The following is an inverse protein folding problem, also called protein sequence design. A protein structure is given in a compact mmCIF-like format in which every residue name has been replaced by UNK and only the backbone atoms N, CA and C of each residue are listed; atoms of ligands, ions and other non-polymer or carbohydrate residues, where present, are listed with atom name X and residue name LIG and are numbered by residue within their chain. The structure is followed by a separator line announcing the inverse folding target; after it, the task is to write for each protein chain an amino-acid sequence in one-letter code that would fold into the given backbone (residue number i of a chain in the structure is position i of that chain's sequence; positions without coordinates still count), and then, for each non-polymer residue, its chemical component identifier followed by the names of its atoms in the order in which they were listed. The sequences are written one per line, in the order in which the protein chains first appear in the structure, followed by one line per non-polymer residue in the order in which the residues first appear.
data_IF_452475191210
#
_entry.id   IF_452475191210
#
_cell.length_a   1.000
_cell.length_b   1.000
_cell.length_c   1.000
_cell.angle_alpha   90.00
_cell.angle_beta   90.00
_cell.angle_gamma   90.00
#
_symmetry.space_group_name_H-M   'P 1'
#
loop_
_entity.id
_entity.type
_entity.pdbx_description
1 polymer ?
#
# COMPACT_ATOMS: atom_id res chain seq x y z
N UNK A 1 3.91 -19.54 60.69
CA UNK A 1 4.79 -19.30 61.53
C UNK A 1 5.66 -19.70 60.30
N UNK A 2 6.81 -18.78 60.01
CA UNK A 2 7.63 -18.66 58.91
C UNK A 2 8.07 -19.44 58.23
N UNK A 3 8.62 -19.02 56.84
CA UNK A 3 9.79 -17.81 56.32
C UNK A 3 9.99 -17.88 55.37
N UNK A 4 9.78 -16.73 54.59
CA UNK A 4 10.36 -16.04 53.11
C UNK A 4 12.09 -16.63 52.74
N UNK A 5 11.79 -16.80 51.08
CA UNK A 5 12.68 -16.71 50.54
C UNK A 5 12.54 -16.18 49.25
N UNK A 6 12.80 -15.16 48.41
CA UNK A 6 13.90 -14.69 48.55
C UNK A 6 14.88 -15.02 47.08
N UNK A 7 13.99 -15.15 45.90
CA UNK A 7 14.85 -15.65 44.65
C UNK A 7 15.50 -14.08 44.12
N UNK A 8 16.54 -13.55 43.86
CA UNK A 8 17.01 -12.61 43.55
C UNK A 8 17.49 -12.39 42.27
N UNK A 9 16.84 -11.35 41.48
CA UNK A 9 17.01 -11.03 40.72
C UNK A 9 18.58 -10.74 39.81
N UNK A 10 19.46 -11.13 38.55
CA UNK A 10 20.68 -10.85 38.29
C UNK A 10 20.31 -9.46 37.43
N UNK A 11 20.63 -8.16 38.39
CA UNK A 11 21.08 -6.82 37.63
C UNK A 11 21.69 -6.63 36.18
N UNK A 12 21.49 -6.68 34.85
CA UNK A 12 22.24 -6.82 34.28
C UNK A 12 22.42 -5.48 34.03
N UNK A 13 24.08 -4.98 33.56
CA UNK A 13 24.79 -3.49 33.33
C UNK A 13 24.86 -3.24 31.82
N UNK A 14 24.75 -2.04 31.87
CA UNK A 14 25.04 -0.80 30.87
C UNK A 14 24.50 -1.11 29.43
N UNK A 15 23.97 -0.57 28.77
CA UNK A 15 23.72 0.53 28.05
C UNK A 15 25.26 0.66 27.29
N UNK A 16 25.24 0.35 25.99
CA UNK A 16 26.47 0.63 25.13
C UNK A 16 25.54 1.42 23.90
N UNK A 17 25.24 2.84 23.95
CA UNK A 17 24.63 3.62 22.78
C UNK A 17 26.25 3.87 21.70
N UNK A 18 25.87 2.99 20.86
CA UNK A 18 26.72 3.44 19.75
C UNK A 18 25.73 4.48 19.07
N UNK A 19 26.34 5.58 18.92
CA UNK A 19 25.97 6.28 18.06
C UNK A 19 26.58 6.75 16.44
N UNK A 20 25.76 6.72 15.39
CA UNK A 20 25.70 6.28 13.73
C UNK A 20 26.50 7.80 13.36
N UNK A 21 27.59 7.69 12.27
CA UNK A 21 28.52 9.02 12.18
C UNK A 21 27.43 9.84 11.01
N UNK A 22 27.54 10.83 11.29
CA UNK A 22 26.60 11.99 10.22
C UNK A 22 26.39 12.05 8.93
N UNK A 23 25.45 12.14 8.56
CA UNK A 23 25.27 12.28 6.99
C UNK A 23 25.65 13.48 6.43
N UNK A 24 26.49 13.86 5.18
CA UNK A 24 27.01 14.69 4.88
C UNK A 24 25.50 16.15 4.41
N UNK A 25 25.81 17.14 4.26
CA UNK A 25 25.06 18.47 3.55
C UNK A 25 24.58 18.31 2.49
N UNK A 26 23.09 18.11 2.17
CA UNK A 26 22.66 18.49 1.07
C UNK A 26 22.47 20.27 0.95
N UNK A 27 23.15 20.53 -0.40
CA UNK A 27 22.63 21.90 -0.84
C UNK A 27 23.58 22.27 -2.19
N UNK A 28 22.32 23.09 -2.89
CA UNK A 28 22.51 23.56 -4.01
C UNK A 28 23.03 22.73 -5.46
N UNK A 29 22.21 22.28 -5.70
CA UNK A 29 22.04 22.22 -7.18
C UNK A 29 21.09 23.26 -8.05
N UNK A 30 22.14 24.35 -8.21
CA UNK A 30 21.36 25.19 -9.70
C UNK A 30 20.07 25.10 -10.31
N UNK A 31 19.12 26.27 -10.13
CA UNK A 31 18.27 26.21 -10.71
C UNK A 31 19.24 27.07 -11.94
N UNK A 32 18.75 26.01 -13.60
CA UNK A 32 19.14 26.55 -14.53
C UNK A 32 17.64 26.80 -15.04
N UNK A 33 17.18 28.09 -15.01
CA UNK A 33 16.33 28.79 -16.48
C UNK A 33 17.41 28.92 -17.54
N UNK A 34 16.72 27.44 -18.36
CA UNK A 34 17.38 28.17 -20.21
C UNK A 34 16.28 29.44 -20.99
N UNK A 35 16.69 30.32 -21.17
CA UNK A 35 15.93 30.98 -22.00
C UNK A 35 15.22 30.70 -23.03
N UNK A 36 13.94 31.39 -23.06
CA UNK A 36 12.92 31.08 -24.30
C UNK A 36 13.51 32.04 -24.90
N UNK A 37 13.81 31.32 -26.33
CA UNK A 37 14.81 31.34 -27.63
C UNK A 37 13.29 31.25 -28.53
N UNK A 38 12.80 32.78 -28.86
CA UNK A 38 11.45 32.85 -29.70
C UNK A 38 12.57 32.93 -31.23
N UNK A 39 11.68 31.45 -32.34
CA UNK A 39 12.18 31.69 -33.20
C UNK A 39 11.65 32.72 -34.80
N UNK A 40 12.78 33.37 -34.78
CA UNK A 40 12.23 34.57 -36.00
C UNK A 40 11.16 34.01 -36.90
N UNK A 41 10.35 35.15 -37.78
CA UNK A 41 8.91 34.28 -38.22
C UNK A 41 10.34 35.21 -39.99
N UNK A 42 10.44 33.83 -40.77
CA UNK A 42 10.52 34.31 -42.26
C UNK A 42 9.16 34.52 -42.51
N UNK A 43 8.80 35.97 -43.05
CA UNK A 43 7.81 35.99 -44.39
C UNK A 43 8.07 35.63 -45.43
N UNK A 44 7.48 34.32 -45.31
CA UNK A 44 7.14 34.04 -47.14
C UNK A 44 6.02 33.70 -47.39
N UNK A 45 5.37 34.33 -48.50
CA UNK A 45 4.18 34.70 -49.62
C UNK A 45 3.07 33.40 -49.31
N UNK A 46 2.31 33.76 -49.68
CA UNK A 46 0.78 33.73 -49.95
C UNK A 46 1.13 32.44 -51.00
N UNK A 47 0.60 31.16 -51.12
CA UNK A 47 0.28 29.84 -52.06
C UNK A 47 -1.22 29.76 -51.69
N UNK A 48 -2.34 30.20 -52.31
CA UNK A 48 -3.26 29.92 -52.49
C UNK A 48 -2.90 28.40 -53.00
N UNK A 49 -3.82 27.53 -52.78
CA UNK A 49 -3.99 26.17 -53.32
C UNK A 49 -4.95 25.14 -52.42
N UNK A 50 -5.80 25.42 -52.87
CA UNK A 50 -6.93 24.00 -52.10
C UNK A 50 -6.99 22.76 -52.78
N UNK A 51 -6.60 22.31 -51.51
CA UNK A 51 -6.61 20.63 -51.67
C UNK A 51 -7.77 20.12 -49.87
N UNK A 52 -8.36 19.38 -50.31
CA UNK A 52 -9.64 18.97 -49.07
C UNK A 52 -9.28 17.55 -49.05
N UNK A 53 -8.26 17.17 -47.98
CA UNK A 53 -7.91 15.39 -47.24
C UNK A 53 -8.78 15.74 -46.00
N UNK A 54 -9.62 14.46 -46.18
CA UNK A 54 -10.47 14.15 -45.11
C UNK A 54 -9.16 13.20 -43.80
N UNK A 55 -10.01 13.60 -42.42
CA UNK A 55 -9.94 12.16 -41.73
C UNK A 55 -8.64 11.60 -41.33
N UNK A 56 -8.12 11.56 -40.11
CA UNK A 56 -8.23 10.57 -39.32
C UNK A 56 -7.75 10.96 -37.96
N UNK A 57 -9.11 11.12 -37.29
CA UNK A 57 -8.80 11.59 -35.65
C UNK A 57 -8.75 10.16 -35.16
N UNK A 58 -7.42 10.17 -34.31
CA UNK A 58 -6.54 9.30 -33.33
C UNK A 58 -7.03 9.45 -32.28
N UNK A 59 -8.61 8.77 -32.01
CA UNK A 59 -8.90 8.55 -30.42
C UNK A 59 -8.29 7.32 -30.36
N UNK A 60 -6.96 7.61 -29.42
CA UNK A 60 -6.55 7.24 -28.88
C UNK A 60 -6.82 6.24 -27.75
N UNK A 61 -8.18 5.35 -27.70
CA UNK A 61 -8.93 4.63 -26.40
C UNK A 61 -7.43 4.06 -25.87
N UNK A 62 -6.94 4.72 -24.96
CA UNK A 62 -6.34 4.21 -23.94
C UNK A 62 -6.93 3.02 -23.43
N UNK A 63 -7.26 1.79 -23.35
CA UNK A 63 -7.82 0.99 -22.13
C UNK A 63 -6.83 1.02 -21.27
N UNK A 64 -6.60 2.06 -20.57
CA UNK A 64 -5.75 1.59 -19.16
C UNK A 64 -6.78 1.01 -18.39
N UNK A 65 -6.18 -0.65 -17.88
CA UNK A 65 -6.46 -1.80 -17.57
C UNK A 65 -6.84 -1.42 -15.75
N UNK A 66 -7.22 -0.76 -15.55
CA UNK A 66 -8.21 -0.82 -14.11
C UNK A 66 -8.93 -2.20 -14.39
N UNK A 67 -8.41 -2.27 -13.12
CA UNK A 67 -9.20 -3.67 -12.10
C UNK A 67 -10.29 -3.09 -11.58
N UNK A 68 -11.58 -3.08 -13.03
CA UNK A 68 -12.82 -2.58 -12.33
C UNK A 68 -13.58 -3.44 -11.47
N UNK A 69 -13.23 -2.99 -10.28
CA UNK A 69 -14.08 -2.84 -8.65
C UNK A 69 -15.32 -2.77 -8.86
N UNK A 70 -16.20 -3.71 -7.96
CA UNK A 70 -17.51 -3.44 -7.79
C UNK A 70 -17.52 -2.26 -6.78
N UNK A 71 -19.22 -1.65 -7.29
CA UNK A 71 -19.47 -0.27 -5.98
C UNK A 71 -18.95 -0.90 -4.57
N UNK A 72 -19.07 -1.98 -4.22
CA UNK A 72 -18.41 -2.55 -3.05
C UNK A 72 -17.06 -2.39 -2.94
N UNK A 73 -16.30 -3.25 -4.03
CA UNK A 73 -14.73 -3.29 -3.94
C UNK A 73 -14.42 -1.56 -3.97
N UNK A 74 -15.00 -1.09 -4.76
CA UNK A 74 -14.56 0.57 -4.95
C UNK A 74 -14.57 1.16 -3.50
N UNK A 75 -15.49 1.08 -2.73
CA UNK A 75 -15.73 1.84 -1.10
C UNK A 75 -14.75 0.86 -0.06
N UNK A 76 -14.53 -0.05 -0.38
CA UNK A 76 -13.30 -1.01 0.24
C UNK A 76 -12.01 -0.59 -0.12
N UNK A 77 -11.74 -0.49 -1.32
CA UNK A 77 -10.46 0.54 -1.87
C UNK A 77 -10.19 1.90 -1.35
N UNK A 78 -11.18 2.45 -1.04
CA UNK A 78 -11.32 3.77 -0.49
C UNK A 78 -11.13 3.58 0.89
N UNK A 79 -11.32 2.82 1.69
CA UNK A 79 -11.46 2.76 3.18
C UNK A 79 -10.52 2.13 3.80
N UNK A 80 -9.18 0.84 2.43
CA UNK A 80 -8.43 0.13 2.67
C UNK A 80 -7.14 1.55 2.73
N UNK A 81 -7.34 2.92 1.47
CA UNK A 81 -6.68 3.46 1.79
C UNK A 81 -6.59 4.63 2.92
N UNK A 82 -7.88 5.14 2.88
CA UNK A 82 -7.93 5.88 3.99
C UNK A 82 -7.91 5.91 5.07
N UNK A 83 -7.98 4.20 5.71
CA UNK A 83 -7.24 3.52 7.10
C UNK A 83 -5.94 3.36 7.05
N UNK A 84 -5.06 3.60 5.55
CA UNK A 84 -3.97 2.92 5.73
C UNK A 84 -3.16 1.80 5.46
N UNK A 85 -4.33 1.34 5.27
CA UNK A 85 -4.14 -0.47 5.15
C UNK A 85 -2.79 -1.13 3.98
N UNK A 86 -3.59 -0.31 2.97
CA UNK A 86 -2.45 -0.44 1.43
C UNK A 86 -1.26 0.17 1.71
N UNK A 87 -0.84 0.59 2.29
CA UNK A 87 0.04 1.27 2.98
C UNK A 87 1.76 0.65 3.70
N UNK A 88 1.18 -0.46 4.21
CA UNK A 88 2.05 -1.80 4.45
C UNK A 88 1.21 -3.24 3.95
N UNK A 89 0.34 -3.49 3.35
CA UNK A 89 -0.13 -4.59 2.37
C UNK A 89 0.33 -4.22 0.99
N UNK A 90 0.23 -3.09 0.57
CA UNK A 90 0.12 -2.70 -1.32
C UNK A 90 -1.09 -2.92 -1.86
N UNK A 91 -1.19 -3.38 -2.99
CA UNK A 91 -2.38 -4.11 -3.54
C UNK A 91 -2.61 -2.73 -4.86
N UNK A 92 -3.57 -2.54 -5.64
CA UNK A 92 -3.95 -2.25 -6.82
C UNK A 92 -2.53 -1.25 -7.49
N UNK A 93 -1.40 -2.23 -7.52
CA UNK A 93 -0.66 -1.50 -8.49
C UNK A 93 0.56 -0.82 -7.46
N UNK A 94 0.19 -1.05 -5.31
CA UNK A 94 1.66 -0.36 -4.67
C UNK A 94 2.07 -1.85 -4.18
N UNK A 95 3.15 -1.64 -4.35
CA UNK A 95 4.02 -2.47 -3.52
C UNK A 95 3.71 -2.71 -1.96
N UNK A 96 3.89 -3.89 -1.44
CA UNK A 96 3.65 -4.20 -0.10
C UNK A 96 5.15 -4.63 0.48
N UNK A 97 5.27 -3.59 1.63
CA UNK A 97 6.56 -3.13 2.04
C UNK A 97 6.75 -3.67 3.62
N UNK A 98 5.67 -3.63 4.54
CA UNK A 98 5.67 -3.84 6.24
C UNK A 98 5.01 -5.20 5.84
N UNK A 99 3.77 -5.32 5.77
CA UNK A 99 2.92 -6.41 5.49
C UNK A 99 2.82 -7.36 4.53
N UNK A 100 2.25 -8.58 4.38
CA UNK A 100 2.01 -9.28 3.04
C UNK A 100 1.60 -8.50 2.04
N UNK A 101 1.54 -9.41 0.54
CA UNK A 101 1.04 -8.28 -0.31
C UNK A 101 -0.81 -9.21 -0.59
N UNK A 102 -1.69 -8.05 -0.75
CA UNK A 102 -3.07 -9.05 -0.99
C UNK A 102 -2.78 -9.47 -2.16
N UNK A 103 -2.48 -8.68 -3.60
CA UNK A 103 -2.50 -9.26 -4.66
C UNK A 103 -2.73 -10.89 -5.07
N UNK A 104 -3.58 -11.62 -5.62
CA UNK A 104 -3.71 -12.68 -5.72
C UNK A 104 -3.62 -13.83 -5.09
N UNK A 105 -3.86 -13.06 -3.69
CA UNK A 105 -3.56 -14.21 -2.25
C UNK A 105 -5.27 -14.99 -2.01
N UNK A 106 -6.28 -13.78 -2.51
CA UNK A 106 -7.36 -15.08 -1.85
C UNK A 106 -7.30 -16.55 -2.59
N UNK A 107 -7.83 -17.03 -1.45
CA UNK A 107 -8.24 -17.82 -1.58
C UNK A 107 -6.89 -19.01 -1.56
N UNK A 108 -5.71 -18.33 -0.95
CA UNK A 108 -4.61 -19.20 -0.74
C UNK A 108 -4.15 -19.71 0.64
N UNK A 109 -3.11 -20.84 0.74
CA UNK A 109 -3.10 -21.22 2.34
C UNK A 109 -1.88 -20.23 2.64
N UNK A 110 -2.57 -20.00 3.80
CA UNK A 110 -1.37 -19.28 4.54
C UNK A 110 -0.75 -20.45 5.68
N UNK A 111 0.68 -20.09 6.07
CA UNK A 111 0.79 -20.32 7.38
C UNK A 111 1.05 -19.95 8.27
N UNK A 112 0.35 -20.64 9.80
CA UNK A 112 0.26 -19.52 10.96
C UNK A 112 1.50 -19.78 12.04
N UNK A 113 1.96 -19.36 12.85
CA UNK A 113 3.21 -19.25 13.81
C UNK A 113 3.16 -20.00 14.40
N UNK A 114 1.85 -20.79 14.55
CA UNK A 114 1.76 -22.44 15.19
C UNK A 114 2.18 -23.41 14.61
N UNK A 115 2.02 -23.40 12.73
CA UNK A 115 2.61 -24.48 12.18
C UNK A 115 1.07 -24.96 11.57
N UNK A 116 0.06 -24.75 12.08
CA UNK A 116 -1.06 -25.03 11.35
C UNK A 116 -1.24 -24.43 10.34
N UNK A 117 -2.46 -24.30 9.44
CA UNK A 117 -2.63 -23.81 8.27
C UNK A 117 -4.21 -23.02 7.80
N UNK A 118 -4.16 -21.92 7.45
CA UNK A 118 -5.49 -21.62 7.19
C UNK A 118 -5.89 -21.06 5.81
N UNK A 119 -7.14 -20.46 5.24
CA UNK A 119 -7.22 -20.10 4.02
C UNK A 119 -6.93 -18.65 3.81
N UNK A 120 -6.63 -17.47 3.09
CA UNK A 120 -6.93 -16.51 2.72
C UNK A 120 -8.37 -15.81 2.55
N UNK A 121 -9.23 -15.82 3.16
CA UNK A 121 -10.86 -15.74 2.76
C UNK A 121 -11.37 -14.38 3.83
N UNK A 122 -12.78 -14.49 3.67
CA UNK A 122 -13.59 -13.46 4.81
C UNK A 122 -12.95 -13.62 6.15
N UNK A 123 -12.97 -15.10 6.74
CA UNK A 123 -13.08 -15.20 8.09
C UNK A 123 -12.02 -15.07 8.65
N UNK A 124 -11.08 -14.96 7.51
CA UNK A 124 -9.46 -14.52 7.93
C UNK A 124 -9.37 -13.52 8.42
N UNK A 125 -9.90 -12.52 6.90
CA UNK A 125 -9.29 -11.59 7.14
C UNK A 125 -10.50 -10.29 8.08
N UNK A 126 -11.61 -10.91 8.39
CA UNK A 126 -12.44 -10.26 9.53
C UNK A 126 -11.69 -10.51 11.02
N UNK A 127 -11.10 -11.92 11.43
CA UNK A 127 -10.28 -12.17 12.41
C UNK A 127 -9.09 -11.26 12.35
N UNK A 128 -8.51 -11.36 11.70
CA UNK A 128 -7.05 -10.35 11.11
C UNK A 128 -7.28 -9.06 11.42
N UNK A 129 -8.57 -8.34 10.93
CA UNK A 129 -8.97 -6.82 11.48
C UNK A 129 -9.17 -6.69 12.27
N UNK A 130 -9.79 -7.43 13.05
CA UNK A 130 -10.51 -7.42 14.56
C UNK A 130 -10.29 -8.16 15.33
N UNK A 131 -8.58 -8.94 15.70
CA UNK A 131 -7.81 -9.62 16.90
C UNK A 131 -6.39 -10.20 15.74
N UNK A 132 -5.45 -9.12 15.39
CA UNK A 132 -4.89 -9.30 14.66
C UNK A 132 -3.81 -10.40 15.61
N UNK A 133 -3.73 -10.23 16.69
CA UNK A 133 -3.04 -11.88 17.23
C UNK A 133 -3.49 -13.16 17.29
N UNK A 134 -4.71 -13.37 17.11
CA UNK A 134 -5.58 -14.43 17.09
C UNK A 134 -4.94 -15.29 16.14
N UNK A 135 -4.38 -15.31 14.95
CA UNK A 135 -3.89 -16.30 13.50
C UNK A 135 -2.97 -14.87 13.11
N UNK A 136 -1.02 -15.07 13.36
CA UNK A 136 -0.46 -14.75 12.66
C UNK A 136 0.52 -15.44 12.43
N UNK A 137 0.31 -15.05 10.99
CA UNK A 137 1.20 -15.61 9.77
C UNK A 137 2.66 -15.76 10.39
N UNK A 138 3.42 -17.39 9.92
CA UNK A 138 4.55 -17.87 10.38
C UNK A 138 5.34 -16.56 10.07
N UNK A 139 6.45 -16.50 10.71
CA UNK A 139 7.38 -15.39 10.40
C UNK A 139 6.86 -13.92 10.56
N UNK A 140 5.59 -13.39 10.83
CA UNK A 140 5.42 -11.98 10.89
C UNK A 140 5.78 -11.54 12.37
N UNK A 141 7.16 -10.23 12.18
CA UNK A 141 7.60 -9.77 13.69
C UNK A 141 7.12 -8.74 13.88
N UNK A 142 6.28 -7.81 12.76
CA UNK A 142 5.22 -6.44 12.99
C UNK A 142 3.80 -7.32 13.17
N UNK A 143 3.15 -6.22 14.59
CA UNK A 143 1.78 -6.43 14.95
C UNK A 143 0.98 -5.71 14.09
N UNK A 144 0.34 -5.78 13.23
CA UNK A 144 -0.74 -5.24 12.62
C UNK A 144 -2.12 -4.20 13.39
N UNK A 145 -2.57 -3.33 13.45
CA UNK A 145 -3.22 -2.77 13.88
C UNK A 145 -4.26 -3.04 14.31
N UNK A 146 -5.48 -3.42 15.64
CA UNK A 146 -6.71 -3.55 15.45
C UNK A 146 -7.99 -2.57 15.41
N UNK A 147 -8.55 -2.96 14.72
CA UNK A 147 -9.40 -1.80 14.09
C UNK A 147 -11.00 -2.66 15.06
N UNK A 148 -11.42 -1.90 15.51
CA UNK A 148 -12.83 -2.14 16.21
C UNK A 148 -13.83 -1.80 15.70
N UNK A 149 -15.24 -2.08 16.29
CA UNK A 149 -16.56 -1.93 15.57
C UNK A 149 -16.89 -0.47 15.37
N UNK A 150 -16.54 0.31 16.26
CA UNK A 150 -16.67 1.91 16.87
C UNK A 150 -15.26 2.86 15.38
N UNK A 151 -14.29 1.95 14.80
CA UNK A 151 -13.53 2.54 13.98
C UNK A 151 -13.52 2.18 12.68
N UNK A 152 -13.96 0.97 12.48
CA UNK A 152 -14.71 0.40 11.10
C UNK A 152 -15.49 -0.58 11.32
N UNK A 153 -16.70 0.07 10.88
CA UNK A 153 -18.34 -1.02 10.83
C UNK A 153 -18.20 -2.11 10.05
N UNK A 154 -19.19 -3.31 10.39
CA UNK A 154 -18.98 -4.23 9.74
C UNK A 154 -19.67 -4.50 8.41
N UNK A 155 -20.47 -3.14 8.05
CA UNK A 155 -20.52 -3.27 6.56
C UNK A 155 -19.55 -2.62 5.80
N UNK A 156 -18.78 -2.07 6.69
CA UNK A 156 -16.89 -1.23 6.15
C UNK A 156 -16.04 -2.34 5.58
N UNK A 157 -16.21 -3.24 6.47
CA UNK A 157 -15.21 -4.45 6.99
C UNK A 157 -15.76 -5.03 5.63
N UNK A 158 -16.78 -5.56 5.63
CA UNK A 158 -17.80 -6.06 4.45
C UNK A 158 -16.88 -5.58 3.32
N UNK A 159 -16.92 -4.65 2.76
CA UNK A 159 -16.62 -3.60 1.95
C UNK A 159 -15.15 -3.61 1.33
N UNK A 160 -14.38 -4.22 2.25
CA UNK A 160 -12.69 -3.98 2.60
C UNK A 160 -12.27 -5.15 2.25
N UNK A 161 -13.62 -6.71 2.32
CA UNK A 161 -13.56 -8.32 2.29
C UNK A 161 -13.76 -8.35 0.56
N UNK A 162 -14.86 -7.68 0.07
CA UNK A 162 -14.98 -7.43 -1.37
C UNK A 162 -13.45 -7.03 -2.09
N UNK A 163 -13.04 -5.72 -1.49
CA UNK A 163 -11.96 -5.98 -2.35
C UNK A 163 -10.94 -6.15 -2.25
N UNK A 164 -10.63 -6.75 -1.59
CA UNK A 164 -9.72 -8.24 -1.34
C UNK A 164 -9.63 -9.21 -2.19
N UNK A 165 -10.98 -9.67 -1.91
CA UNK A 165 -11.20 -10.65 -3.13
C UNK A 165 -11.39 -10.74 -4.90
N UNK A 166 -11.78 -9.55 -4.91
CA UNK A 166 -11.46 -8.96 -6.55
C UNK A 166 -9.78 -8.22 -6.57
N UNK A 167 -9.31 -8.55 -5.78
CA UNK A 167 -7.52 -8.24 -5.90
C UNK A 167 -6.80 -9.78 -6.55
N UNK A 168 -7.86 -10.69 -6.70
CA UNK A 168 -7.37 -12.43 -6.66
C UNK A 168 -6.67 -12.57 -5.09
#
# INVERSE_FOLDING_TARGET
MTLTNGRRIPVVPSLISVTPPGRPRSSAVRRHTHGVASPRHPRRSVFAGLALTAVLAFASCGSDSSTEFSAAGERGRRLATDLGCAGCHGGDGRDATIGPDWTGSWGTEIELDDGSTTTFDAVYVERSVRSPDAQRRAGDWIRMPEYRADQLSDDELADIVVYLEELG
#
